data_IF_641602514515
#
_entry.id   IF_641602514515
#
_cell.length_a   1.000
_cell.length_b   1.000
_cell.length_c   1.000
_cell.angle_alpha   90.00
_cell.angle_beta   90.00
_cell.angle_gamma   90.00
#
_symmetry.space_group_name_H-M   'P 1'
#
loop_
_entity.id
_entity.type
_entity.pdbx_description
1 polymer ?
#
# COMPACT_ATOMS: atom_id res chain seq x y z
N UNK A 1 -22.97 -14.40 1.90
CA UNK A 1 -22.16 -13.76 3.21
C UNK A 1 -20.04 -13.74 2.31
N UNK A 2 -19.71 -12.62 2.20
CA UNK A 2 -18.91 -12.43 1.36
C UNK A 2 -17.71 -12.66 2.61
N UNK A 3 -16.93 -13.66 2.13
CA UNK A 3 -15.80 -14.10 3.32
C UNK A 3 -14.74 -12.80 3.07
N UNK A 4 -14.77 -12.62 4.64
CA UNK A 4 -13.41 -11.43 5.05
C UNK A 4 -11.95 -11.70 4.51
N UNK A 5 -11.45 -11.96 3.60
CA UNK A 5 -10.33 -11.88 2.91
C UNK A 5 -9.11 -11.57 3.88
N UNK A 6 -8.25 -12.24 4.62
CA UNK A 6 -6.81 -11.41 5.17
C UNK A 6 -6.27 -10.71 3.83
N UNK A 7 -6.06 -9.59 4.66
CA UNK A 7 -5.33 -8.49 3.90
C UNK A 7 -3.55 -8.61 4.52
N UNK A 8 -2.91 -8.95 3.94
CA UNK A 8 -1.61 -8.87 4.27
C UNK A 8 -0.72 -7.64 3.47
N UNK A 9 0.42 -6.76 4.50
CA UNK A 9 0.83 -5.93 4.02
C UNK A 9 2.33 -5.74 4.62
N UNK A 10 3.17 -5.42 4.11
CA UNK A 10 4.63 -5.27 5.12
C UNK A 10 4.96 -4.11 4.86
N UNK A 11 5.21 -3.37 5.92
CA UNK A 11 5.32 -1.70 6.46
C UNK A 11 7.17 -1.64 6.59
N UNK A 12 7.90 -0.72 5.85
CA UNK A 12 9.26 -0.69 5.79
C UNK A 12 8.98 1.00 6.57
N UNK A 13 9.85 1.12 7.37
CA UNK A 13 10.13 2.11 7.85
C UNK A 13 11.77 2.70 7.61
N UNK A 14 12.00 3.75 6.77
CA UNK A 14 13.23 4.35 6.09
C UNK A 14 13.71 5.22 6.93
N UNK A 15 13.28 6.18 7.28
CA UNK A 15 13.61 7.62 7.35
C UNK A 15 12.57 7.87 9.07
N UNK A 16 13.22 8.73 9.94
CA UNK A 16 12.53 9.42 10.86
C UNK A 16 12.85 10.55 10.77
N UNK A 17 12.08 11.67 10.03
CA UNK A 17 12.47 13.42 9.64
C UNK A 17 10.88 13.97 10.21
N UNK A 18 11.28 15.30 10.92
CA UNK A 18 10.15 16.45 11.26
C UNK A 18 9.06 15.70 12.12
N UNK A 19 10.16 14.75 13.05
CA UNK A 19 8.90 14.06 14.09
C UNK A 19 7.92 12.62 13.87
N UNK A 20 7.97 12.41 12.78
CA UNK A 20 6.88 11.47 11.35
C UNK A 20 7.78 10.52 10.95
N UNK A 21 7.33 8.85 11.07
CA UNK A 21 8.06 8.00 10.10
C UNK A 21 8.07 8.25 8.40
N UNK A 22 8.63 7.90 7.87
CA UNK A 22 8.65 7.73 6.10
C UNK A 22 9.30 6.42 5.74
N UNK A 23 8.59 5.82 4.61
CA UNK A 23 9.01 4.77 4.06
C UNK A 23 8.24 4.31 2.67
N UNK A 24 7.77 3.14 3.14
CA UNK A 24 7.05 2.14 1.93
C UNK A 24 6.09 1.10 2.74
N UNK A 25 4.82 1.17 2.11
CA UNK A 25 4.09 -0.32 2.14
C UNK A 25 3.92 -1.32 0.91
N UNK A 26 4.55 -2.86 1.48
CA UNK A 26 4.15 -3.43 -0.04
C UNK A 26 2.98 -4.56 0.21
N UNK A 27 2.08 -4.83 -0.91
CA UNK A 27 1.16 -5.78 -1.04
C UNK A 27 1.57 -5.99 -2.32
N UNK A 28 0.84 -7.32 -2.20
CA UNK A 28 0.96 -7.88 -3.89
C UNK A 28 1.59 -7.42 -5.32
N UNK A 29 2.84 -6.94 -4.90
CA UNK A 29 3.80 -6.50 -5.65
C UNK A 29 3.90 -5.24 -5.78
N UNK A 30 2.67 -4.64 -5.25
CA UNK A 30 2.50 -2.84 -5.63
C UNK A 30 3.58 -2.53 -4.25
N UNK A 31 4.85 -1.31 -4.44
CA UNK A 31 5.17 -0.96 -3.28
C UNK A 31 4.48 0.72 -3.41
N UNK A 32 4.46 1.35 -2.19
CA UNK A 32 3.81 2.77 -2.42
C UNK A 32 4.37 3.33 -0.92
N UNK A 33 4.91 4.55 -1.29
CA UNK A 33 5.59 5.28 -0.32
C UNK A 33 4.87 6.31 0.85
N UNK A 34 4.63 6.41 2.04
CA UNK A 34 4.24 6.91 2.88
C UNK A 34 4.84 8.22 3.25
N UNK A 35 4.78 9.63 3.33
CA UNK A 35 5.54 10.48 4.07
C UNK A 35 4.98 11.24 5.59
N UNK A 36 4.55 10.56 6.04
CA UNK A 36 3.68 10.68 7.70
C UNK A 36 2.89 9.45 7.99
N UNK A 37 3.04 9.88 9.31
CA UNK A 37 2.17 8.76 9.95
C UNK A 37 0.42 8.42 9.82
N UNK A 38 0.02 9.58 9.76
CA UNK A 38 -0.83 9.62 8.90
C UNK A 38 -1.59 9.22 7.29
N UNK A 39 -0.24 9.97 6.68
CA UNK A 39 -0.35 8.63 5.28
C UNK A 39 -0.35 7.77 4.90
N UNK A 40 0.54 6.91 6.61
CA UNK A 40 0.21 5.40 6.76
C UNK A 40 -0.92 4.91 7.10
N UNK A 41 -1.84 5.67 8.05
CA UNK A 41 -2.79 5.24 8.68
C UNK A 41 -4.19 5.71 7.21
N UNK A 42 -4.15 6.25 6.04
CA UNK A 42 -4.99 6.79 5.08
C UNK A 42 -4.22 5.26 4.14
N UNK A 43 -3.43 5.35 4.23
CA UNK A 43 -2.95 3.92 3.20
C UNK A 43 -3.69 2.66 3.41
N UNK A 44 -3.14 2.13 4.88
CA UNK A 44 -3.63 0.78 5.23
C UNK A 44 -5.50 1.18 5.28
N UNK A 45 -5.71 1.67 5.65
CA UNK A 45 -7.42 2.09 5.60
C UNK A 45 -7.62 1.50 4.02
N UNK A 46 -6.97 2.45 3.44
CA UNK A 46 -7.47 1.91 1.82
C UNK A 46 -7.15 0.44 1.55
N UNK A 47 -6.17 0.03 2.05
CA UNK A 47 -5.53 -1.48 1.48
C UNK A 47 -7.38 -2.31 2.15
N UNK A 48 -7.27 -1.84 3.24
CA UNK A 48 -8.37 -2.91 4.50
C UNK A 48 -9.41 -2.61 3.70
N UNK A 49 -10.38 -1.47 3.00
CA UNK A 49 -11.32 -1.22 2.64
C UNK A 49 -11.67 -1.14 1.17
N UNK A 50 -10.73 -1.18 0.67
CA UNK A 50 -11.08 -0.96 -0.91
C UNK A 50 -11.26 -2.37 -1.73
N UNK A 51 -11.62 -2.75 -2.23
CA UNK A 51 -11.96 -4.09 -3.73
C UNK A 51 -10.27 -4.28 -3.78
N UNK A 52 -9.40 -5.39 -3.48
CA UNK A 52 -8.40 -5.48 -4.20
C UNK A 52 -8.67 -5.62 -6.38
N UNK A 53 -9.01 -5.01 -6.59
CA UNK A 53 -9.51 -4.79 -7.71
C UNK A 53 -7.71 -4.93 -8.61
N UNK A 54 -7.23 -6.01 -8.77
CA UNK A 54 -6.51 -5.72 -9.73
C UNK A 54 -6.39 -5.32 -10.92
N UNK A 55 -5.66 -4.07 -11.06
CA UNK A 55 -5.68 -3.27 -11.56
C UNK A 55 -3.98 -3.70 -12.68
N UNK A 56 -5.22 -4.54 -13.19
CA UNK A 56 -3.66 -5.07 -14.66
C UNK A 56 -4.46 -4.22 -15.46
N UNK A 57 -3.08 -3.27 -15.73
CA UNK A 57 -2.69 -2.55 -17.16
C UNK A 57 -1.59 -3.60 -17.30
N UNK A 58 -1.76 -4.54 -17.84
CA UNK A 58 -0.19 -5.09 -19.16
C UNK A 58 0.01 -4.01 -19.41
N UNK A 59 0.82 -2.63 -19.82
CA UNK A 59 1.35 -2.21 -20.76
C UNK A 59 2.49 -2.80 -21.92
N UNK A 60 1.07 -3.65 -22.29
CA UNK A 60 2.23 -4.38 -23.41
C UNK A 60 2.74 -3.20 -24.57
N UNK A 61 4.12 -2.99 -24.03
CA UNK A 61 4.90 -2.09 -24.71
C UNK A 61 5.32 -3.04 -26.26
N UNK A 62 4.92 -2.75 -27.07
CA UNK A 62 4.86 -3.74 -28.46
C UNK A 62 5.63 -2.30 -29.01
N UNK A 63 6.78 -2.71 -29.26
CA UNK A 63 7.26 -2.27 -30.62
C UNK A 63 9.10 -3.09 -30.49
#
# INVERSE_FOLDING_TARGET
>A
MKKNQPVTFEVSIEEYNNHTWQGTVRMNGQTIPFQSDLDLLLLINRLVNEPCEKTFHKTSAQR
#
